data_IF_966851214821
#
_entry.id   IF_966851214821
#
_cell.length_a   1.000
_cell.length_b   1.000
_cell.length_c   1.000
_cell.angle_alpha   90.00
_cell.angle_beta   90.00
_cell.angle_gamma   90.00
#
_symmetry.space_group_name_H-M   'P 1'
#
loop_
_entity.id
_entity.type
_entity.pdbx_description
1 polymer ?
#
# COMPACT_ATOMS: atom_id res chain seq x y z
N UNK A 1 -4.28 27.78 1.57
CA UNK A 1 -4.22 27.16 2.62
C UNK A 1 -4.26 27.56 4.04
N UNK A 2 -4.62 27.32 4.94
CA UNK A 2 -4.60 27.75 6.13
C UNK A 2 -3.41 28.02 6.63
N UNK A 3 -3.40 28.87 7.53
CA UNK A 3 -1.99 29.78 7.63
C UNK A 3 -1.28 28.51 9.11
N UNK A 4 -2.14 27.93 9.80
CA UNK A 4 -1.65 27.23 11.03
C UNK A 4 -1.67 25.83 10.81
N UNK A 5 -1.36 25.32 9.58
CA UNK A 5 -0.89 23.78 9.54
C UNK A 5 0.14 23.47 10.64
N UNK A 6 -0.40 22.40 11.49
CA UNK A 6 0.91 21.52 12.15
C UNK A 6 1.48 20.86 11.22
N UNK A 7 2.46 20.37 11.23
CA UNK A 7 3.50 19.18 10.59
C UNK A 7 3.00 17.89 10.85
N UNK A 8 2.43 17.10 10.01
CA UNK A 8 2.52 16.04 10.16
C UNK A 8 3.85 15.04 10.86
N UNK A 9 3.21 14.39 11.93
CA UNK A 9 4.01 13.53 13.11
C UNK A 9 3.57 12.24 13.07
N UNK A 10 4.94 11.22 12.75
CA UNK A 10 4.61 9.83 12.92
C UNK A 10 5.21 9.03 14.04
N UNK A 11 4.62 8.52 14.71
CA UNK A 11 5.19 7.45 15.36
C UNK A 11 5.23 5.63 14.71
N UNK A 12 6.28 4.55 14.20
CA UNK A 12 6.36 3.62 13.60
C UNK A 12 7.17 2.64 14.33
N UNK A 13 6.54 1.71 14.17
CA UNK A 13 7.92 0.14 14.69
C UNK A 13 7.29 -0.18 13.57
N UNK A 14 8.86 -1.68 13.36
CA UNK A 14 8.69 -2.40 12.36
C UNK A 14 9.32 -3.92 13.12
N UNK A 15 9.13 -4.83 12.25
CA UNK A 15 9.81 -5.74 13.05
C UNK A 15 9.41 -6.94 11.47
N UNK A 16 11.29 -6.90 11.09
CA UNK A 16 11.27 -7.86 9.86
C UNK A 16 11.92 -9.40 10.44
N UNK A 17 11.46 -10.29 9.70
CA UNK A 17 11.94 -11.47 9.56
C UNK A 17 12.58 -12.56 8.40
N UNK A 18 14.03 -12.72 8.18
CA UNK A 18 14.18 -12.87 6.63
C UNK A 18 15.22 -14.10 6.62
N UNK A 19 15.29 -14.63 5.53
CA UNK A 19 16.03 -15.75 5.37
C UNK A 19 16.39 -16.02 4.26
N UNK A 20 17.46 -17.45 4.00
CA UNK A 20 17.49 -18.05 2.63
C UNK A 20 17.65 -19.70 2.90
N UNK A 21 16.70 -20.06 2.58
CA UNK A 21 16.29 -21.53 2.52
C UNK A 21 16.34 -22.25 0.86
N UNK A 22 17.09 -23.13 0.60
CA UNK A 22 17.61 -23.54 -0.84
C UNK A 22 17.46 -22.76 -1.55
N UNK A 23 17.80 -21.60 -1.69
CA UNK A 23 17.94 -20.67 -2.92
C UNK A 23 16.87 -19.90 -3.20
N UNK A 24 15.74 -19.84 -1.84
CA UNK A 24 14.99 -19.07 -1.85
C UNK A 24 14.80 -18.03 -0.36
N UNK A 25 15.16 -16.86 -1.28
CA UNK A 25 15.12 -15.70 -0.38
C UNK A 25 13.74 -15.26 0.27
N UNK A 26 13.77 -14.98 1.27
CA UNK A 26 12.05 -14.57 1.96
C UNK A 26 12.66 -13.44 2.90
N UNK A 27 11.15 -12.63 2.83
CA UNK A 27 11.65 -12.09 3.92
C UNK A 27 10.08 -11.23 4.12
N UNK A 28 9.54 -11.50 5.94
CA UNK A 28 8.02 -10.90 6.15
C UNK A 28 8.69 -9.55 7.18
N UNK A 29 7.98 -8.70 6.68
CA UNK A 29 7.83 -7.67 7.58
C UNK A 29 5.88 -7.31 8.60
N UNK A 30 6.52 -7.10 10.01
CA UNK A 30 5.76 -6.45 10.25
C UNK A 30 5.37 -4.56 10.74
N UNK A 31 4.02 -4.37 10.47
CA UNK A 31 4.89 -2.50 10.54
C UNK A 31 3.34 -2.15 11.18
N UNK A 32 3.60 -1.02 11.84
CA UNK A 32 1.74 -0.33 12.25
C UNK A 32 2.66 1.07 12.38
N UNK A 33 2.36 2.02 12.40
CA UNK A 33 2.83 3.27 11.94
C UNK A 33 1.54 4.17 12.19
N UNK A 34 1.76 5.01 12.99
CA UNK A 34 0.64 6.37 13.97
C UNK A 34 0.85 7.65 13.03
N UNK A 35 -0.31 7.80 12.52
CA UNK A 35 0.16 9.66 12.15
C UNK A 35 -0.95 10.55 12.66
N UNK A 36 -0.51 11.39 13.31
CA UNK A 36 -1.06 12.12 13.86
C UNK A 36 -0.87 13.63 12.91
N UNK A 37 -2.00 14.64 12.95
CA UNK A 37 -2.03 15.89 12.23
C UNK A 37 -2.05 15.63 10.58
N UNK A 38 -2.47 14.61 10.58
CA UNK A 38 -2.54 14.37 9.22
C UNK A 38 -3.28 15.41 7.74
N UNK A 39 -2.36 15.86 7.05
CA UNK A 39 -2.82 17.34 6.26
C UNK A 39 -3.84 16.69 5.28
N UNK A 40 -5.23 17.12 5.69
CA UNK A 40 -5.84 16.49 4.02
C UNK A 40 -7.02 17.51 3.66
N UNK A 41 -7.37 17.27 2.38
CA UNK A 41 -8.12 18.61 1.73
C UNK A 41 -9.82 18.53 2.17
N UNK A 42 -10.04 19.49 2.65
CA UNK A 42 -11.59 19.55 3.18
C UNK A 42 -12.52 20.26 1.65
N UNK A 43 -12.91 19.20 1.04
CA UNK A 43 -13.74 19.88 -0.24
C UNK A 43 -15.12 20.81 0.11
N UNK A 44 -15.33 20.60 1.07
CA UNK A 44 -16.61 22.17 1.23
C UNK A 44 -15.87 23.62 1.38
N UNK A 45 -14.78 23.64 2.42
CA UNK A 45 -14.10 24.87 2.55
C UNK A 45 -13.04 25.09 1.54
N UNK A 46 -12.48 24.12 0.75
CA UNK A 46 -11.28 24.34 0.02
C UNK A 46 -10.20 24.42 0.06
N UNK A 47 -9.65 24.00 1.43
CA UNK A 47 -8.83 24.28 2.21
C UNK A 47 -8.07 23.02 2.63
N UNK A 48 -6.53 22.95 3.19
CA UNK A 48 -5.96 22.14 3.62
C UNK A 48 -6.28 22.35 5.13
N UNK A 49 -6.35 21.46 6.00
CA UNK A 49 -6.60 21.03 7.19
C UNK A 49 -5.77 19.86 7.75
N UNK A 50 -5.19 20.23 8.87
CA UNK A 50 -5.07 19.05 10.11
C UNK A 50 -6.62 18.36 10.26
N UNK A 51 -6.51 16.89 9.85
CA UNK A 51 -7.38 16.33 10.59
C UNK A 51 -7.13 15.71 12.02
N UNK A 52 -8.08 15.85 12.31
CA UNK A 52 -8.31 15.79 14.05
C UNK A 52 -8.12 14.05 14.22
N UNK A 53 -7.51 13.24 15.01
CA UNK A 53 -7.33 12.24 15.47
C UNK A 53 -6.19 11.19 14.79
N UNK A 54 -6.36 10.11 15.16
CA UNK A 54 -4.80 9.53 14.61
C UNK A 54 -5.23 7.88 13.34
N UNK A 55 -4.46 8.20 12.31
CA UNK A 55 -4.51 7.53 11.17
C UNK A 55 -3.71 6.39 11.35
N UNK A 56 -3.95 4.91 11.75
CA UNK A 56 -3.37 3.70 11.90
C UNK A 56 -3.12 3.53 10.68
N UNK A 57 -1.89 2.88 10.19
CA UNK A 57 -1.58 1.83 9.10
C UNK A 57 -1.16 0.69 9.75
N UNK A 58 -1.47 -0.69 10.03
CA UNK A 58 -0.44 -1.28 10.39
C UNK A 58 -0.57 -2.86 9.16
N UNK A 59 0.17 -3.58 8.92
CA UNK A 59 0.69 -4.55 7.63
C UNK A 59 1.64 -5.63 8.03
N UNK A 60 1.20 -6.57 7.09
CA UNK A 60 2.55 -7.55 6.62
C UNK A 60 2.58 -7.63 5.01
N UNK A 61 3.98 -7.03 5.11
CA UNK A 61 4.52 -7.63 3.74
C UNK A 61 5.03 -8.45 3.55
N UNK A 62 5.51 -9.40 3.03
CA UNK A 62 5.80 -10.55 2.56
C UNK A 62 6.90 -10.21 0.75
N UNK A 63 7.91 -10.84 1.09
CA UNK A 63 8.57 -10.64 0.04
C UNK A 63 9.51 -12.09 -0.58
N UNK A 64 9.53 -12.86 -1.65
CA UNK A 64 10.37 -13.89 -2.04
C UNK A 64 11.17 -13.44 -3.36
N UNK A 65 12.36 -14.19 -3.52
CA UNK A 65 12.98 -14.12 -4.38
C UNK A 65 13.67 -15.17 -4.82
N UNK A 66 13.81 -15.93 -6.05
CA UNK A 66 13.94 -17.22 -5.95
C UNK A 66 14.37 -17.68 -7.94
N UNK A 67 15.20 -18.81 -8.07
CA UNK A 67 15.15 -18.85 -9.15
C UNK A 67 14.91 -20.16 -9.56
N UNK A 68 14.23 -20.51 -10.77
CA UNK A 68 14.21 -21.45 -11.43
C UNK A 68 15.02 -21.43 -12.94
N UNK A 69 16.06 -22.32 -12.88
CA UNK A 69 17.00 -22.20 -14.24
C UNK A 69 17.58 -20.96 -14.56
N UNK A 70 17.11 -20.66 -15.61
CA UNK A 70 17.19 -19.67 -16.19
C UNK A 70 16.63 -18.32 -15.66
N UNK A 71 15.61 -17.98 -15.33
CA UNK A 71 14.48 -17.79 -14.72
C UNK A 71 14.32 -16.92 -13.62
N UNK A 72 14.46 -15.61 -13.33
CA UNK A 72 14.38 -14.99 -11.62
C UNK A 72 13.14 -14.49 -11.73
N UNK A 73 12.75 -14.90 -10.17
CA UNK A 73 11.54 -14.65 -9.69
C UNK A 73 11.60 -13.27 -9.04
N UNK A 74 10.51 -12.67 -8.82
CA UNK A 74 10.22 -11.64 -7.65
C UNK A 74 8.89 -12.05 -7.43
N UNK A 75 8.46 -12.06 -5.66
CA UNK A 75 7.27 -11.67 -5.60
C UNK A 75 7.19 -10.71 -4.38
N UNK A 76 6.17 -10.24 -4.36
CA UNK A 76 5.16 -9.31 -3.05
C UNK A 76 3.93 -9.36 -3.11
N UNK A 77 3.84 -9.77 -1.69
CA UNK A 77 2.47 -9.97 -1.15
C UNK A 77 2.24 -9.03 0.06
N UNK A 78 1.34 -8.24 0.10
CA UNK A 78 1.04 -6.93 0.58
C UNK A 78 -0.19 -7.24 1.80
N UNK A 79 -0.56 -6.74 3.05
CA UNK A 79 -1.58 -6.78 3.17
C UNK A 79 -1.42 -5.84 4.57
N UNK A 80 -2.24 -4.47 4.13
CA UNK A 80 -2.24 -3.76 4.67
C UNK A 80 -3.56 -2.55 5.02
N UNK A 81 -3.64 -3.15 6.26
CA UNK A 81 -4.99 -2.04 7.08
C UNK A 81 -4.84 -0.66 7.35
N UNK A 82 -5.12 0.32 6.74
CA UNK A 82 -5.14 2.05 6.58
C UNK A 82 -6.58 2.34 7.01
N UNK A 83 -6.51 2.88 8.42
CA UNK A 83 -7.75 3.34 9.17
C UNK A 83 -7.72 5.00 9.63
N UNK A 84 -8.98 6.11 9.57
CA UNK A 84 -8.88 7.09 10.25
C UNK A 84 -8.90 6.57 11.86
N UNK A 85 -9.22 7.56 12.18
CA UNK A 85 -9.77 8.39 13.66
C UNK A 85 -10.84 7.16 14.20
N UNK A 86 -11.51 6.56 13.19
CA UNK A 86 -12.65 6.50 13.38
C UNK A 86 -13.10 4.86 13.22
N UNK A 87 -12.02 3.86 12.28
CA UNK A 87 -11.79 3.19 12.26
C UNK A 87 -12.49 2.34 10.67
N UNK A 88 -12.82 3.75 10.04
CA UNK A 88 -12.80 3.41 8.24
C UNK A 88 -11.53 3.39 7.54
N UNK A 89 -11.74 2.62 6.95
CA UNK A 89 -10.64 2.27 5.96
C UNK A 89 -10.51 3.70 5.14
N UNK A 90 -9.40 3.98 4.41
CA UNK A 90 -8.76 4.94 4.30
C UNK A 90 -9.09 4.44 2.72
N UNK A 91 -9.79 6.07 1.75
CA UNK A 91 -10.15 6.34 0.54
C UNK A 91 -8.86 5.79 -0.26
N UNK A 92 -8.95 5.03 -1.45
CA UNK A 92 -8.20 4.35 -2.43
C UNK A 92 -7.07 3.48 -1.97
N UNK A 93 -6.94 3.10 -0.64
CA UNK A 93 -6.19 2.04 -0.16
C UNK A 93 -6.97 0.46 -0.31
N UNK A 94 -6.01 -0.20 -1.14
CA UNK A 94 -6.56 -1.76 -1.04
C UNK A 94 -5.77 -2.41 -0.05
N UNK A 95 -6.48 -3.06 0.66
CA UNK A 95 -5.98 -3.90 1.81
C UNK A 95 -5.25 -4.97 1.54
N UNK A 96 -5.08 -6.04 -0.03
CA UNK A 96 -4.50 -6.84 -0.34
C UNK A 96 -3.49 -6.14 -1.78
N UNK A 97 -2.11 -6.83 -1.94
CA UNK A 97 -1.41 -6.59 -3.08
C UNK A 97 -0.59 -7.50 -3.21
N UNK A 98 -0.76 -8.09 -4.56
CA UNK A 98 0.55 -9.61 -5.03
C UNK A 98 0.81 -9.17 -6.21
N UNK A 99 2.22 -8.99 -6.34
CA UNK A 99 3.27 -8.80 -7.42
C UNK A 99 4.12 -10.26 -8.17
N UNK A 100 3.95 -10.55 -9.05
CA UNK A 100 4.97 -11.32 -9.57
C UNK A 100 5.92 -10.52 -10.82
N UNK A 101 7.30 -11.01 -10.24
CA UNK A 101 7.88 -10.51 -11.98
C UNK A 101 8.90 -11.49 -12.23
N UNK A 102 8.54 -11.95 -13.48
CA UNK A 102 9.69 -13.06 -13.67
C UNK A 102 10.62 -12.44 -15.13
N UNK A 103 11.94 -12.47 -14.68
CA UNK A 103 12.86 -11.90 -15.22
C UNK A 103 13.59 -12.85 -16.10
N UNK A 104 14.15 -13.07 -17.36
CA UNK A 104 15.23 -13.51 -18.10
C UNK A 104 16.16 -13.11 -18.73
N UNK A 105 16.89 -13.68 -18.79
CA UNK A 105 18.72 -13.07 -19.90
C UNK A 105 19.19 -14.31 -20.92
N UNK A 106 18.93 -13.77 -21.96
CA UNK A 106 19.31 -14.86 -23.03
C UNK A 106 19.88 -14.21 -23.51
N UNK A 107 21.17 -14.33 -23.95
CA UNK A 107 22.69 -13.54 -25.15
C UNK A 107 22.65 -12.52 -24.98
N UNK A 108 21.89 -11.73 -26.00
CA UNK A 108 21.48 -10.06 -25.72
C UNK A 108 20.47 -9.25 -25.43
N UNK A 109 19.27 -10.21 -24.93
CA UNK A 109 17.81 -10.06 -24.94
C UNK A 109 17.77 -10.14 -23.42
N UNK A 110 17.21 -9.40 -22.84
CA UNK A 110 16.66 -9.43 -21.44
C UNK A 110 14.92 -9.38 -21.97
N UNK A 111 14.32 -10.51 -21.42
CA UNK A 111 12.77 -10.25 -21.05
C UNK A 111 12.44 -10.39 -19.60
N UNK A 112 11.30 -9.76 -19.47
CA UNK A 112 10.52 -9.40 -18.41
C UNK A 112 9.17 -9.60 -18.29
N UNK A 113 8.34 -10.15 -17.28
CA UNK A 113 6.84 -10.79 -17.52
C UNK A 113 6.60 -10.16 -16.13
N UNK A 114 5.71 -9.34 -16.02
CA UNK A 114 5.34 -8.70 -14.42
C UNK A 114 3.60 -9.16 -14.53
N UNK A 115 3.14 -9.64 -13.14
CA UNK A 115 1.56 -9.78 -12.80
C UNK A 115 1.38 -8.90 -11.67
N UNK A 116 0.21 -8.24 -11.73
CA UNK A 116 -0.11 -7.59 -10.57
C UNK A 116 -1.43 -7.49 -10.29
N UNK A 117 -1.77 -7.75 -8.91
CA UNK A 117 -3.37 -7.87 -8.27
C UNK A 117 -3.33 -6.52 -7.74
N UNK A 118 -4.41 -6.26 -7.04
CA UNK A 118 -4.93 -4.90 -6.39
C UNK A 118 -6.51 -5.14 -5.84
N UNK A 119 -6.34 -5.59 -4.92
CA UNK A 119 -7.79 -6.00 -3.59
C UNK A 119 -8.85 -4.74 -4.47
N UNK A 120 -10.12 -5.04 -3.77
CA UNK A 120 -11.51 -3.88 -3.96
C UNK A 120 -10.90 -2.65 -2.39
N UNK A 121 -11.09 -1.60 -3.08
CA UNK A 121 -11.20 -0.44 -2.20
C UNK A 121 -11.90 1.03 -2.24
N UNK A 122 -12.45 0.88 -0.83
CA UNK A 122 -12.99 2.27 -0.35
C UNK A 122 -12.86 3.42 -1.69
N UNK A 123 -13.44 4.35 -1.99
CA UNK A 123 -13.28 5.46 -2.70
C UNK A 123 -14.83 6.36 -2.24
N UNK A 124 -14.74 7.67 -3.08
CA UNK A 124 -15.66 8.67 -2.84
C UNK A 124 -15.86 9.27 -4.17
N UNK A 125 -17.33 9.32 -4.80
CA UNK A 125 -17.38 9.42 -6.06
C UNK A 125 -17.78 10.85 -5.76
N UNK A 126 -16.69 12.24 -6.07
CA UNK A 126 -16.71 13.22 -6.12
C UNK A 126 -17.53 14.05 -7.14
N UNK A 127 -18.10 13.32 -8.75
CA UNK A 127 -19.24 13.74 -9.25
C UNK A 127 -20.17 13.70 -8.80
N UNK A 128 -20.79 13.71 -7.91
CA UNK A 128 -22.28 13.58 -7.19
C UNK A 128 -22.23 14.51 -6.04
N UNK A 129 -23.37 14.83 -6.34
CA UNK A 129 -24.09 15.74 -5.01
C UNK A 129 -25.42 15.33 -4.14
N UNK A 130 -25.42 15.21 -3.13
CA UNK A 130 -24.08 14.93 -2.00
C UNK A 130 -23.08 13.74 -3.04
N UNK A 131 -21.83 13.87 -2.33
CA UNK A 131 -21.09 13.26 -3.15
C UNK A 131 -21.40 11.22 -2.35
N UNK A 132 -21.22 10.67 -3.01
CA UNK A 132 -21.43 8.92 -3.00
C UNK A 132 -20.00 8.06 -2.17
N UNK A 133 -20.07 7.42 -1.51
CA UNK A 133 -19.21 6.26 -0.86
C UNK A 133 -19.83 5.42 -2.31
N UNK A 134 -18.51 4.81 -2.69
CA UNK A 134 -18.17 3.56 -3.56
C UNK A 134 -16.91 2.79 -3.26
N UNK A 135 -17.09 1.21 -3.73
CA UNK A 135 -15.99 0.29 -3.95
C UNK A 135 -15.88 -0.03 -5.24
N UNK A 136 -14.35 1.02 -5.17
CA UNK A 136 -13.62 0.01 -6.68
C UNK A 136 -13.26 -1.48 -6.18
N UNK A 137 -14.03 -2.04 -7.67
CA UNK A 137 -13.16 -3.70 -7.94
C UNK A 137 -11.67 -3.64 -7.81
N UNK A 138 -11.60 -4.87 -7.54
CA UNK A 138 -10.48 -5.54 -7.59
C UNK A 138 -9.75 -5.67 -9.26
N UNK A 139 -8.92 -5.75 -10.01
CA UNK A 139 -8.25 -5.84 -10.60
C UNK A 139 -6.92 -6.50 -11.14
N UNK A 140 -6.09 -7.12 -12.39
CA UNK A 140 -5.24 -7.32 -12.80
C UNK A 140 -4.61 -6.96 -13.89
N UNK A 141 -3.06 -6.88 -13.47
CA UNK A 141 -2.71 -6.40 -14.50
C UNK A 141 -1.52 -7.41 -15.11
#
# INVERSE_FOLDING_TARGET
>A
GEKDLKPEESDAWELAFSGDVQGVFWSVTGYDYKITNLIDYHPTTYKYLNVDGETHIQGVELVAEFDTGIVQHQLSADYKDAEDDKGHQLQRRAKEMYKWNALVSFDKVDWSVSYQYVGKRPDVDYSTWPSQDITLSSYSL
#
